data_IF_597896999080
#
_entry.id   IF_597896999080
#
_cell.length_a   1.000
_cell.length_b   1.000
_cell.length_c   1.000
_cell.angle_alpha   90.00
_cell.angle_beta   90.00
_cell.angle_gamma   90.00
#
_symmetry.space_group_name_H-M   'P 1'
#
loop_
_entity.id
_entity.type
_entity.pdbx_description
1 polymer ?
#
# COMPACT_ATOMS: atom_id res chain seq x y z
N UNK A 1 1.58 -3.04 -32.36
CA UNK A 1 1.69 -4.54 -30.63
C UNK A 1 2.85 -4.01 -30.15
N UNK A 2 2.92 -3.71 -28.67
CA UNK A 2 3.88 -3.24 -27.78
C UNK A 2 4.55 -4.27 -27.52
N UNK A 3 6.23 -4.97 -28.57
CA UNK A 3 6.74 -6.30 -28.26
C UNK A 3 7.25 -6.92 -27.08
N UNK A 4 6.51 -6.65 -26.14
CA UNK A 4 6.94 -7.13 -24.33
C UNK A 4 6.32 -9.01 -24.58
N UNK A 5 7.44 -9.75 -24.61
CA UNK A 5 7.02 -10.56 -24.03
C UNK A 5 6.39 -10.86 -22.85
N UNK A 6 5.37 -11.53 -22.50
CA UNK A 6 4.16 -11.87 -21.39
C UNK A 6 4.98 -13.00 -20.72
N UNK A 7 4.26 -13.17 -19.64
CA UNK A 7 4.66 -14.48 -19.17
C UNK A 7 6.27 -14.73 -18.35
N UNK A 8 6.46 -13.25 -18.03
CA UNK A 8 8.27 -13.51 -18.10
C UNK A 8 8.58 -12.99 -16.43
N UNK A 9 9.15 -13.20 -15.23
CA UNK A 9 9.93 -12.67 -14.33
C UNK A 9 11.48 -12.01 -14.51
N UNK A 10 11.24 -10.43 -14.33
CA UNK A 10 12.25 -9.73 -14.62
C UNK A 10 12.53 -9.51 -12.64
N UNK A 11 13.80 -10.55 -12.61
CA UNK A 11 14.57 -10.52 -11.13
C UNK A 11 15.40 -9.16 -11.24
N UNK A 12 14.97 -8.26 -10.56
CA UNK A 12 16.04 -6.65 -10.88
C UNK A 12 15.04 -6.04 -9.70
N UNK A 13 16.09 -4.78 -9.32
CA UNK A 13 15.35 -3.62 -8.56
C UNK A 13 14.41 -3.20 -9.84
N UNK A 14 12.84 -2.83 -8.90
CA UNK A 14 11.76 -2.56 -9.65
C UNK A 14 12.28 -1.38 -10.17
N UNK A 15 12.90 -0.03 -9.85
CA UNK A 15 12.79 1.08 -10.88
C UNK A 15 13.60 0.46 -11.95
N UNK A 16 14.61 0.10 -11.81
CA UNK A 16 15.41 -0.20 -12.98
C UNK A 16 15.10 -0.88 -13.93
N UNK A 17 14.00 -1.98 -13.24
CA UNK A 17 12.87 -3.10 -14.38
C UNK A 17 11.88 -2.11 -14.93
N UNK A 18 11.43 -0.77 -13.85
CA UNK A 18 10.40 -0.28 -14.94
C UNK A 18 10.81 1.01 -16.05
N UNK A 19 11.89 0.94 -15.51
CA UNK A 19 12.66 1.90 -16.47
C UNK A 19 13.08 1.64 -18.16
N UNK A 20 13.13 -0.30 -17.76
CA UNK A 20 13.65 -0.77 -19.34
C UNK A 20 12.11 -1.15 -19.98
N UNK A 21 11.31 -0.72 -19.64
CA UNK A 21 9.63 -1.07 -19.98
C UNK A 21 9.18 -0.09 -21.00
N UNK A 22 8.54 -0.20 -21.90
CA UNK A 22 8.20 0.76 -22.80
C UNK A 22 7.20 1.65 -22.07
N UNK A 23 7.26 2.89 -22.24
CA UNK A 23 5.49 4.01 -21.80
C UNK A 23 4.70 3.26 -22.31
N UNK A 24 3.32 3.33 -21.48
CA UNK A 24 2.17 3.12 -22.29
C UNK A 24 1.77 1.50 -22.58
N UNK A 25 2.76 0.15 -22.37
CA UNK A 25 2.68 -0.35 -22.16
C UNK A 25 2.10 -1.57 -21.19
N UNK A 26 2.08 -1.14 -19.80
CA UNK A 26 1.18 -1.91 -19.15
C UNK A 26 0.13 -1.44 -18.86
N UNK A 27 -1.52 -2.73 -18.69
CA UNK A 27 -2.67 -1.73 -18.46
C UNK A 27 -2.91 -1.88 -16.62
N UNK A 28 -2.85 -2.93 -16.55
CA UNK A 28 -3.23 -3.26 -14.56
C UNK A 28 -1.62 -3.55 -13.82
N UNK A 29 -1.18 -2.72 -13.23
CA UNK A 29 -0.18 -2.68 -12.03
C UNK A 29 -0.85 -3.13 -10.42
N UNK A 30 -0.53 -4.77 -10.12
CA UNK A 30 -0.73 -4.76 -8.94
C UNK A 30 0.13 -4.89 -7.68
N UNK A 31 0.27 -4.43 -6.62
CA UNK A 31 1.91 -4.21 -5.79
C UNK A 31 1.49 -3.95 -4.42
N UNK A 32 2.13 -4.79 -3.62
CA UNK A 32 2.28 -4.22 -2.06
C UNK A 32 4.01 -4.33 -2.02
N UNK A 33 4.42 -3.18 -2.01
CA UNK A 33 5.67 -3.03 -1.90
C UNK A 33 6.24 -3.21 -0.25
N UNK A 34 7.69 -3.23 -0.22
CA UNK A 34 7.94 -3.54 1.26
C UNK A 34 7.33 -2.67 2.33
N UNK A 35 6.81 -3.13 3.52
CA UNK A 35 6.46 -2.08 4.25
C UNK A 35 7.16 -1.12 4.97
N UNK A 36 6.72 -0.20 5.25
CA UNK A 36 7.87 1.09 6.56
C UNK A 36 8.40 0.34 7.72
N UNK A 37 9.41 0.06 8.17
CA UNK A 37 10.28 -0.64 9.57
C UNK A 37 9.16 -2.03 9.91
N UNK A 38 8.74 -2.64 9.02
CA UNK A 38 8.28 -3.93 9.46
C UNK A 38 8.73 -5.38 9.20
N UNK A 39 9.79 -4.90 8.17
CA UNK A 39 10.53 -6.67 7.61
C UNK A 39 12.03 -5.73 7.38
N UNK A 40 12.76 -6.69 7.89
CA UNK A 40 14.54 -6.41 7.11
C UNK A 40 14.99 -7.54 6.39
N UNK A 41 14.88 -7.44 4.82
CA UNK A 41 15.34 -8.37 4.00
C UNK A 41 16.63 -8.28 4.01
N UNK A 42 17.54 -7.85 4.50
CA UNK A 42 19.01 -8.10 4.45
C UNK A 42 19.70 -7.46 3.88
N UNK A 43 19.01 -6.50 2.75
CA UNK A 43 19.87 -5.87 1.48
C UNK A 43 20.23 -5.16 2.48
N UNK A 44 21.01 -4.43 1.89
CA UNK A 44 21.46 -2.59 1.81
C UNK A 44 20.94 -1.64 1.93
N UNK A 45 20.29 -2.02 0.26
CA UNK A 45 19.30 -0.69 -0.22
C UNK A 45 17.82 -1.17 -0.13
N UNK A 46 17.55 -2.12 0.40
CA UNK A 46 15.93 -1.98 0.57
C UNK A 46 15.21 -1.21 0.21
N UNK A 47 13.79 -1.39 0.56
CA UNK A 47 12.93 -0.53 0.57
C UNK A 47 12.48 -0.74 2.19
N UNK A 48 11.37 0.31 2.81
CA UNK A 48 11.22 -0.10 3.84
C UNK A 48 11.98 0.00 4.88
N UNK A 49 13.42 0.37 4.68
CA UNK A 49 14.73 0.48 5.57
C UNK A 49 14.97 1.84 6.04
N UNK A 50 13.87 2.99 5.25
CA UNK A 50 15.03 4.60 4.94
C UNK A 50 15.08 5.33 6.35
N UNK A 51 15.60 6.03 6.97
CA UNK A 51 15.65 6.27 8.59
C UNK A 51 14.20 7.50 8.53
N UNK A 52 13.67 7.87 8.01
CA UNK A 52 12.24 8.66 7.71
C UNK A 52 11.41 8.17 7.00
N UNK A 53 9.90 8.70 7.58
CA UNK A 53 8.81 8.25 7.01
C UNK A 53 8.86 8.84 5.67
N UNK A 54 9.47 9.92 5.50
CA UNK A 54 9.38 11.24 4.76
C UNK A 54 10.56 10.48 3.35
N UNK A 55 11.38 10.12 3.62
CA UNK A 55 12.63 9.65 2.53
C UNK A 55 11.87 7.93 1.88
N UNK A 56 11.18 7.46 2.77
CA UNK A 56 10.33 6.25 2.33
C UNK A 56 9.20 6.21 1.24
N UNK A 57 8.44 7.72 1.50
CA UNK A 57 7.26 8.15 0.85
C UNK A 57 8.04 8.52 -0.31
N UNK A 58 9.31 9.91 -0.14
CA UNK A 58 10.31 10.11 -1.82
C UNK A 58 10.03 8.78 -2.47
N UNK A 59 10.93 7.92 -1.87
CA UNK A 59 11.17 7.28 -2.83
C UNK A 59 10.40 6.04 -3.31
N UNK A 60 9.28 5.67 -2.52
CA UNK A 60 8.01 5.31 -3.37
C UNK A 60 7.37 5.71 -4.31
N UNK A 61 7.36 6.89 -3.97
CA UNK A 61 7.02 8.17 -4.91
C UNK A 61 7.56 8.07 -6.33
N UNK A 62 8.92 8.23 -6.29
CA UNK A 62 9.99 8.33 -7.38
C UNK A 62 9.45 6.69 -8.16
N UNK A 63 9.71 5.53 -7.66
CA UNK A 63 9.26 4.23 -8.44
C UNK A 63 8.03 4.71 -8.92
N UNK A 64 6.61 4.93 -8.24
CA UNK A 64 5.81 5.30 -8.72
C UNK A 64 5.43 6.02 -9.96
N UNK A 65 5.87 6.79 -10.08
CA UNK A 65 6.29 7.70 -11.13
C UNK A 65 6.48 7.25 -12.39
N UNK A 66 7.77 5.93 -11.93
CA UNK A 66 8.17 5.57 -13.49
C UNK A 66 7.62 4.55 -13.72
N UNK A 67 6.44 3.96 -12.90
CA UNK A 67 5.36 3.63 -12.98
C UNK A 67 4.09 3.78 -14.18
N UNK A 68 4.06 5.12 -13.68
CA UNK A 68 2.86 6.09 -14.45
C UNK A 68 3.29 6.14 -15.72
N UNK A 69 4.54 6.09 -16.33
CA UNK A 69 4.86 6.09 -17.52
C UNK A 69 4.70 4.90 -18.32
N UNK A 70 4.89 3.81 -17.57
CA UNK A 70 5.03 2.59 -18.07
C UNK A 70 3.48 2.48 -17.84
N UNK A 71 2.10 2.51 -17.48
CA UNK A 71 0.96 2.55 -17.37
C UNK A 71 0.66 3.09 -18.67
N UNK A 72 -0.32 2.45 -19.45
CA UNK A 72 -1.18 3.00 -20.37
C UNK A 72 -1.58 4.41 -19.96
N UNK A 73 -2.54 5.01 -20.77
CA UNK A 73 -3.82 5.74 -20.57
C UNK A 73 -4.98 5.29 -19.43
N UNK A 74 -5.16 4.49 -20.10
CA UNK A 74 -6.02 3.88 -19.25
C UNK A 74 -6.23 3.12 -18.02
N UNK A 75 -4.99 2.64 -17.93
CA UNK A 75 -4.50 1.90 -16.83
C UNK A 75 -4.52 2.38 -15.34
N UNK A 76 -4.52 1.11 -14.18
CA UNK A 76 -4.63 1.31 -12.94
C UNK A 76 -3.61 0.20 -12.21
N UNK A 77 -3.35 1.36 -11.02
CA UNK A 77 -2.58 0.70 -9.96
C UNK A 77 -3.36 0.44 -8.77
N UNK A 78 -3.29 -0.84 -8.41
CA UNK A 78 -3.82 -1.37 -7.14
C UNK A 78 -2.58 -1.75 -6.57
N UNK A 79 -3.28 -0.63 -4.90
CA UNK A 79 -1.58 -0.12 -4.00
C UNK A 79 -2.00 -1.11 -2.65
N UNK A 80 -1.53 -1.94 -2.40
CA UNK A 80 -1.63 -2.62 -0.99
C UNK A 80 -0.44 -2.44 -0.43
N UNK A 81 -0.95 -1.46 0.76
CA UNK A 81 -0.10 -0.98 2.26
C UNK A 81 -0.40 -0.81 3.17
N UNK A 82 0.36 -0.91 4.48
CA UNK A 82 0.16 -1.36 5.68
C UNK A 82 0.67 -0.18 6.49
N UNK A 83 0.16 0.37 7.79
CA UNK A 83 0.97 1.44 8.66
C UNK A 83 2.14 0.84 9.59
N UNK A 84 2.24 1.86 10.14
CA UNK A 84 3.08 1.53 11.11
C UNK A 84 3.16 2.57 12.52
N UNK A 85 3.33 2.40 13.33
CA UNK A 85 3.67 3.15 14.29
C UNK A 85 4.94 3.75 15.05
N UNK A 86 4.79 4.79 15.65
CA UNK A 86 6.09 5.58 15.75
C UNK A 86 6.57 4.99 17.19
N UNK A 87 7.65 5.12 17.23
CA UNK A 87 8.46 4.28 18.44
C UNK A 87 9.18 2.71 18.64
N UNK A 88 9.35 2.31 19.65
CA UNK A 88 10.09 0.91 19.91
C UNK A 88 9.44 -0.03 18.88
N UNK A 89 10.02 -0.81 17.81
CA UNK A 89 9.07 -1.86 17.20
C UNK A 89 9.07 -3.28 18.07
N UNK A 90 8.75 -4.10 17.24
CA UNK A 90 8.38 -5.62 18.51
C UNK A 90 9.53 -5.99 18.63
N UNK A 91 9.63 -6.39 20.19
CA UNK A 91 10.31 -6.65 21.41
C UNK A 91 10.20 -8.14 21.12
N UNK A 92 11.51 -8.94 19.93
CA UNK A 92 12.03 -9.78 19.47
C UNK A 92 12.54 -10.86 20.99
N UNK A 93 11.97 -11.90 21.22
CA UNK A 93 12.31 -12.79 22.37
C UNK A 93 13.72 -13.41 22.32
N UNK A 94 14.07 -13.34 23.27
CA UNK A 94 15.41 -13.58 24.71
C UNK A 94 16.34 -13.27 24.12
N UNK A 95 17.61 -13.29 24.83
CA UNK A 95 17.96 -12.56 26.50
C UNK A 95 19.51 -12.55 26.92
N UNK A 96 19.86 -11.67 28.04
CA UNK A 96 20.50 -12.15 28.97
C UNK A 96 20.98 -11.11 30.33
N UNK A 97 20.95 -11.73 31.25
CA UNK A 97 20.89 -10.97 32.74
C UNK A 97 22.63 -11.04 32.93
N UNK A 98 23.68 -11.49 32.15
CA UNK A 98 25.28 -11.40 32.35
C UNK A 98 25.70 -10.31 31.60
N UNK A 99 24.95 -9.44 30.51
CA UNK A 99 25.65 -8.36 30.26
C UNK A 99 24.59 -6.94 30.14
N UNK A 100 25.58 -6.49 30.92
CA UNK A 100 24.93 -4.90 31.42
C UNK A 100 24.72 -3.61 30.58
N UNK A 101 25.32 -3.48 29.49
CA UNK A 101 25.59 -2.48 28.43
C UNK A 101 23.88 -2.79 27.76
N UNK A 102 23.35 -3.35 27.59
CA UNK A 102 22.34 -2.84 26.98
C UNK A 102 21.59 -5.01 26.54
N UNK A 103 20.74 -5.27 27.57
CA UNK A 103 20.27 -6.51 27.57
C UNK A 103 20.16 -7.50 26.42
N UNK A 104 19.39 -6.67 25.40
CA UNK A 104 19.10 -7.60 23.91
C UNK A 104 20.03 -6.49 23.04
N UNK A 105 20.68 -7.27 22.11
CA UNK A 105 20.99 -6.54 20.91
C UNK A 105 19.94 -6.57 20.04
N UNK A 106 19.91 -5.36 20.54
CA UNK A 106 17.88 -4.82 19.91
C UNK A 106 18.77 -3.95 18.87
N UNK A 107 17.93 -4.14 17.67
CA UNK A 107 17.72 -3.32 16.55
C UNK A 107 16.46 -2.38 17.08
N UNK A 108 17.80 -1.15 16.93
CA UNK A 108 16.41 -0.12 17.54
C UNK A 108 15.55 0.02 16.23
N UNK A 109 14.05 0.21 16.14
CA UNK A 109 13.11 0.34 15.30
C UNK A 109 13.60 1.72 14.56
N UNK A 110 13.63 1.60 13.74
CA UNK A 110 14.04 2.97 12.67
C UNK A 110 12.92 3.78 12.55
N UNK A 111 11.37 3.04 12.88
CA UNK A 111 10.36 4.06 12.99
C UNK A 111 10.37 5.22 14.34
N UNK A 112 11.46 4.69 14.75
CA UNK A 112 11.22 5.84 16.02
C UNK A 112 12.26 7.50 15.77
N UNK A 113 12.58 7.65 14.26
CA UNK A 113 13.03 8.74 13.76
C UNK A 113 12.00 9.73 13.13
N UNK A 114 10.35 9.02 13.26
CA UNK A 114 9.45 9.98 12.64
C UNK A 114 9.14 11.39 13.23
N UNK A 115 9.79 12.24 12.46
CA UNK A 115 10.23 13.68 13.33
C UNK A 115 8.28 14.34 13.24
N UNK A 116 8.41 14.80 14.86
CA UNK A 116 6.75 15.47 15.08
C UNK A 116 5.71 14.52 15.51
N UNK A 117 5.87 13.17 15.22
CA UNK A 117 4.85 12.15 15.57
C UNK A 117 5.68 11.82 16.56
N UNK A 118 4.49 11.48 17.85
CA UNK A 118 4.74 10.72 19.46
C UNK A 118 4.92 9.66 19.13
N UNK A 119 5.24 8.95 20.55
CA UNK A 119 5.98 7.83 20.65
C UNK A 119 4.21 7.27 20.50
N UNK A 120 4.24 5.98 20.22
CA UNK A 120 2.58 4.98 19.98
C UNK A 120 1.85 5.68 19.18
N UNK A 121 1.68 6.65 18.52
CA UNK A 121 1.06 7.17 17.30
C UNK A 121 1.33 6.30 16.19
N UNK A 122 0.03 6.49 15.45
CA UNK A 122 -0.24 6.08 14.09
C UNK A 122 0.56 6.76 13.04
N UNK A 123 1.67 6.15 12.41
CA UNK A 123 2.34 7.38 11.34
C UNK A 123 1.55 7.75 10.10
N UNK A 124 0.45 6.78 9.44
CA UNK A 124 -0.17 7.27 8.54
C UNK A 124 0.33 6.94 7.34
N UNK A 125 1.36 5.97 7.39
CA UNK A 125 1.82 5.71 6.05
C UNK A 125 1.33 5.29 5.13
N UNK A 126 0.14 4.60 4.64
CA UNK A 126 -0.98 4.59 3.68
C UNK A 126 -1.40 5.57 3.13
N UNK A 127 -2.17 7.12 3.84
CA UNK A 127 -2.41 8.43 3.44
C UNK A 127 -0.88 8.99 2.94
N UNK A 128 -0.09 9.31 3.85
CA UNK A 128 0.82 10.01 3.35
C UNK A 128 1.42 9.32 1.77
N UNK A 129 1.63 8.26 1.60
CA UNK A 129 2.28 7.96 0.68
C UNK A 129 0.71 8.06 -0.83
N UNK A 130 -0.30 7.90 -0.36
CA UNK A 130 -1.99 8.40 -1.64
C UNK A 130 -1.84 9.40 -1.76
N UNK A 131 -1.44 10.38 -0.86
CA UNK A 131 -1.28 12.03 -0.89
C UNK A 131 -0.04 12.65 -1.68
N UNK A 132 0.91 11.99 -1.64
CA UNK A 132 2.31 12.12 -2.09
C UNK A 132 1.89 11.76 -3.80
N UNK A 133 1.48 10.74 -3.99
CA UNK A 133 1.11 9.70 -5.46
C UNK A 133 -0.11 10.97 -6.10
N UNK A 134 -0.59 11.32 -5.29
CA UNK A 134 -1.49 12.16 -6.00
C UNK A 134 -1.49 13.53 -6.25
N UNK A 135 -0.31 14.35 -5.15
CA UNK A 135 0.25 15.33 -5.84
C UNK A 135 1.47 15.15 -6.53
N UNK A 136 1.96 14.15 -7.14
CA UNK A 136 2.85 13.83 -8.20
C UNK A 136 1.73 13.63 -9.41
N UNK A 137 0.64 13.37 -9.40
CA UNK A 137 -0.52 13.77 -10.99
C UNK A 137 -0.93 12.12 -11.18
N UNK A 138 -0.98 11.28 -10.18
CA UNK A 138 -2.07 10.51 -9.89
C UNK A 138 -3.21 10.79 -9.56
N UNK A 139 -4.17 10.09 -9.72
CA UNK A 139 -5.37 10.35 -9.78
C UNK A 139 -5.94 9.07 -8.49
N UNK A 140 -6.24 9.71 -7.39
CA UNK A 140 -7.14 8.49 -6.38
C UNK A 140 -8.09 8.25 -6.54
N UNK A 141 -8.50 7.36 -6.73
CA UNK A 141 -10.05 6.83 -6.99
C UNK A 141 -10.74 6.34 -6.10
N UNK A 142 -10.25 5.14 -5.04
CA UNK A 142 -11.01 4.41 -4.01
C UNK A 142 -9.78 4.11 -2.91
N UNK A 143 -10.20 4.40 -1.78
CA UNK A 143 -9.65 3.59 -0.60
C UNK A 143 -10.49 2.43 -0.76
N UNK A 144 -10.19 1.26 -0.40
CA UNK A 144 -10.75 -0.06 -0.10
C UNK A 144 -10.26 -0.22 1.47
N UNK A 145 -11.03 -1.17 2.08
CA UNK A 145 -10.56 -1.69 3.43
C UNK A 145 -10.07 -3.25 2.90
N UNK A 146 -9.38 -3.96 2.66
CA UNK A 146 -9.21 -4.81 2.92
C UNK A 146 -9.27 -6.01 4.46
N UNK A 147 -10.27 -6.21 4.72
CA UNK A 147 -10.69 -6.72 6.21
C UNK A 147 -10.07 -8.61 5.91
N UNK A 148 -9.27 -8.44 7.12
CA UNK A 148 -8.38 -9.83 7.12
C UNK A 148 -9.11 -10.42 8.77
N UNK A 149 -10.18 -11.49 8.16
CA UNK A 149 -11.07 -12.36 9.01
C UNK A 149 -10.10 -12.82 10.53
N UNK A 150 -9.23 -13.46 10.27
CA UNK A 150 -7.92 -14.41 11.07
C UNK A 150 -6.77 -13.30 10.71
N UNK A 151 -6.42 -12.31 11.64
CA UNK A 151 -5.13 -11.39 11.38
C UNK A 151 -4.45 -12.09 12.80
N UNK A 152 -3.07 -11.91 12.82
CA UNK A 152 -2.26 -12.31 13.48
C UNK A 152 -2.65 -11.53 14.89
N UNK A 153 -2.31 -12.29 15.96
CA UNK A 153 -2.66 -11.40 17.07
C UNK A 153 -1.45 -10.67 17.69
N UNK A 154 -2.01 -9.17 18.42
CA UNK A 154 -1.05 -8.08 18.88
C UNK A 154 -0.99 -8.31 20.42
N UNK A 155 0.27 -8.06 20.36
CA UNK A 155 0.89 -8.55 22.11
C UNK A 155 0.46 -6.95 22.98
N UNK A 156 -0.32 -5.66 22.06
CA UNK A 156 -0.27 -4.23 22.06
C UNK A 156 -2.13 -4.39 22.82
N UNK A 157 -2.67 -3.94 24.02
CA UNK A 157 -3.37 -3.95 25.15
C UNK A 157 -3.68 -2.54 25.22
N UNK A 158 -3.39 -1.65 24.44
CA UNK A 158 -4.20 -0.16 24.83
C UNK A 158 -4.44 0.69 23.65
N UNK A 159 -4.65 -0.22 21.93
CA UNK A 159 -5.12 -0.25 21.19
C UNK A 159 -6.09 -1.32 20.62
N UNK A 160 -6.99 -0.78 19.44
CA UNK A 160 -7.36 -1.76 18.52
C UNK A 160 -6.21 -2.49 18.08
N UNK A 161 -6.56 -3.65 17.78
CA UNK A 161 -6.18 -4.83 16.78
C UNK A 161 -5.81 -4.59 15.01
N UNK A 162 -4.87 -4.46 14.85
CA UNK A 162 -5.25 -4.38 13.06
C UNK A 162 -5.30 -5.21 12.67
N UNK A 163 -6.53 -5.08 11.93
CA UNK A 163 -6.93 -6.57 11.52
C UNK A 163 -7.49 -6.00 9.73
N UNK A 164 -6.76 -5.20 9.04
CA UNK A 164 -6.99 -4.73 7.72
C UNK A 164 -5.86 -3.60 7.09
N UNK A 165 -5.76 -4.17 5.73
CA UNK A 165 -4.94 -3.35 5.08
C UNK A 165 -5.42 -2.27 4.08
N UNK A 166 -4.96 -1.30 3.44
CA UNK A 166 -5.15 -0.24 2.59
C UNK A 166 -4.81 -0.71 1.52
N UNK A 167 -5.87 -1.00 0.09
CA UNK A 167 -5.93 -1.29 -1.02
C UNK A 167 -6.48 0.08 -2.33
N UNK A 168 -5.25 0.82 -2.20
CA UNK A 168 -5.59 1.97 -2.96
C UNK A 168 -5.63 2.01 -4.56
N UNK A 169 -6.75 2.32 -5.21
CA UNK A 169 -7.58 2.70 -6.58
C UNK A 169 -6.63 4.10 -6.71
N UNK A 170 -5.23 4.04 -7.81
CA UNK A 170 -4.77 4.96 -8.48
C UNK A 170 -5.12 4.64 -9.83
N UNK A 171 -5.16 5.65 -10.82
CA UNK A 171 -5.14 6.07 -12.34
C UNK A 171 -4.42 7.11 -12.52
N UNK A 172 -4.10 6.52 -14.17
CA UNK A 172 -3.18 7.65 -14.80
C UNK A 172 -4.20 8.91 -15.23
N UNK A 173 -5.27 8.74 -15.65
CA UNK A 173 -6.30 9.97 -16.16
C UNK A 173 -7.64 9.27 -15.69
N UNK A 174 -7.87 10.39 -16.01
CA UNK A 174 -9.53 10.79 -15.20
C UNK A 174 -10.32 9.35 -15.57
N UNK A 175 -10.29 9.27 -16.85
CA UNK A 175 -10.79 8.27 -17.43
C UNK A 175 -9.86 6.83 -17.57
N UNK A 176 -10.46 5.78 -17.10
CA UNK A 176 -9.71 4.18 -17.45
C UNK A 176 -10.28 3.31 -17.31
N UNK A 177 -9.83 2.04 -17.58
CA UNK A 177 -10.97 0.99 -17.76
C UNK A 177 -11.32 0.49 -16.23
N UNK A 178 -12.39 0.28 -16.06
CA UNK A 178 -12.83 -0.61 -15.04
C UNK A 178 -14.11 -1.31 -15.67
N UNK A 179 -14.51 -2.43 -15.23
CA UNK A 179 -15.49 -3.25 -15.56
C UNK A 179 -15.87 -3.66 -14.32
N UNK A 180 -17.18 -2.68 -13.70
CA UNK A 180 -17.93 -2.61 -13.01
C UNK A 180 -19.09 -4.16 -12.44
N UNK A 181 -19.29 -4.75 -14.02
CA UNK A 181 -19.80 -6.34 -14.20
C UNK A 181 -19.53 -6.96 -13.91
N UNK A 182 -18.16 -7.30 -14.47
CA UNK A 182 -17.10 -8.63 -13.49
C UNK A 182 -16.88 -8.87 -12.16
N UNK A 183 -17.01 -7.54 -12.08
CA UNK A 183 -17.12 -8.01 -10.30
C UNK A 183 -18.08 -7.48 -8.65
N UNK A 184 -19.58 -7.15 -10.23
CA UNK A 184 -21.02 -7.43 -8.97
C UNK A 184 -20.78 -8.31 -8.26
N UNK A 185 -21.08 -8.08 -7.69
CA UNK A 185 -22.36 -9.12 -6.16
C UNK A 185 -23.71 -9.58 -6.55
N UNK A 186 -24.20 -10.42 -6.40
CA UNK A 186 -25.68 -10.24 -6.31
C UNK A 186 -26.54 -9.40 -5.59
N UNK A 187 -27.56 -8.65 -5.93
CA UNK A 187 -28.05 -7.96 -5.15
C UNK A 187 -28.73 -8.93 -4.01
N UNK A 188 -29.00 -7.90 -2.69
CA UNK A 188 -29.98 -8.62 -1.58
C UNK A 188 -31.47 -9.06 -2.38
N UNK A 189 -32.28 -10.10 -1.62
CA UNK A 189 -33.42 -10.12 -2.31
C UNK A 189 -34.53 -8.81 -1.46
N UNK A 190 -34.28 -8.55 -0.86
CA UNK A 190 -34.83 -7.21 -0.44
C UNK A 190 -34.73 -6.00 -1.01
N UNK A 191 -33.25 -5.51 -1.33
CA UNK A 191 -32.84 -4.73 -2.35
C UNK A 191 -33.60 -4.71 -4.09
N UNK A 192 -33.40 -6.05 -4.77
CA UNK A 192 -34.19 -6.71 -5.49
C UNK A 192 -35.44 -6.05 -5.69
N UNK A 193 -36.24 -6.27 -4.31
CA UNK A 193 -37.86 -6.32 -4.41
C UNK A 193 -38.19 -4.24 -3.79
N UNK A 194 -37.57 -3.75 -3.61
CA UNK A 194 -37.48 -2.29 -3.33
C UNK A 194 -37.09 -1.82 -4.87
N UNK A 195 -35.89 -1.98 -5.59
CA UNK A 195 -36.00 -1.77 -6.87
C UNK A 195 -36.94 -2.08 -7.79
N UNK A 196 -37.91 -2.88 -7.94
CA UNK A 196 -38.94 -3.18 -8.53
C UNK A 196 -40.54 -2.35 -8.26
N UNK A 197 -40.14 -1.73 -6.84
CA UNK A 197 -41.64 -1.15 -6.56
C UNK A 197 -40.79 0.54 -6.60
N UNK A 198 -40.04 0.62 -6.90
CA UNK A 198 -38.89 2.13 -6.54
C UNK A 198 -38.84 3.13 -7.72
N UNK A 199 -40.00 2.66 -9.16
CA UNK A 199 -39.24 3.46 -10.21
C UNK A 199 -40.04 4.18 -10.55
N UNK A 200 -40.65 5.60 -9.88
CA UNK A 200 -41.40 6.35 -10.52
C UNK A 200 -40.86 7.51 -11.53
N UNK A 201 -41.56 8.21 -12.74
CA UNK A 201 -41.25 8.94 -13.48
C UNK A 201 -40.00 10.29 -12.98
N UNK A 202 -40.07 10.26 -11.66
CA UNK A 202 -39.33 11.33 -10.75
C UNK A 202 -37.85 10.32 -10.07
N UNK A 203 -37.55 9.63 -10.07
CA UNK A 203 -36.06 8.94 -9.31
C UNK A 203 -34.84 10.01 -10.45
N UNK A 204 -34.48 10.01 -9.12
CA UNK A 204 -32.97 10.36 -10.08
C UNK A 204 -31.89 9.54 -10.20
N UNK A 205 -32.53 8.06 -9.86
CA UNK A 205 -31.57 7.14 -10.96
C UNK A 205 -32.70 5.74 -11.21
#
# INVERSE_FOLDING_TARGET
MNGLTTDTIINRDALYALRELPSESVHCAVTSPPYYALRDYGLTMQIGREDTPEEYIRRLTVIFRELRRVLRPDGTLWLNIADTYCGTGSKGSSTDPKNPKGRNGQSVSIARKAAGIKQKDLIGIPWLLAFSLRSDGWYLRSDIIWQKENPMPESCKDRPTRCYEHIFLLTKEKKYYYDAAAIAEPISPKTAARYRLGRSANSKY
#
